data_IF_438811536769
#
_entry.id   IF_438811536769
#
_cell.length_a   1.000
_cell.length_b   1.000
_cell.length_c   1.000
_cell.angle_alpha   90.00
_cell.angle_beta   90.00
_cell.angle_gamma   90.00
#
_symmetry.space_group_name_H-M   'P 1'
#
loop_
_entity.id
_entity.type
_entity.pdbx_description
1 polymer ?
#
# COMPACT_ATOMS: atom_id res chain seq x y z
N UNK A 1 -4.39 -4.79 -3.95
CA UNK A 1 -4.91 -3.96 -3.09
C UNK A 1 -5.87 -3.49 -2.86
N UNK A 2 -6.83 -3.72 -1.82
CA UNK A 2 -8.41 -2.99 -2.20
C UNK A 2 -8.75 -2.71 -0.97
N UNK A 3 -9.55 -1.25 -1.00
CA UNK A 3 -9.89 -0.87 0.06
C UNK A 3 -11.49 -1.55 0.58
N UNK A 4 -11.46 -2.18 1.52
CA UNK A 4 -12.79 -2.84 2.53
C UNK A 4 -13.49 -2.78 2.13
N UNK A 5 -14.77 -3.21 1.13
CA UNK A 5 -16.32 -2.92 1.01
C UNK A 5 -16.05 -1.82 -0.13
N UNK A 6 -15.20 -1.63 -0.35
CA UNK A 6 -15.17 -0.23 -1.92
C UNK A 6 -15.38 0.96 -0.52
N UNK A 7 -15.15 0.73 0.47
CA UNK A 7 -15.61 2.22 1.15
C UNK A 7 -15.19 3.48 0.84
N UNK A 8 -15.89 4.57 0.95
CA UNK A 8 -15.23 6.26 0.56
C UNK A 8 -14.83 7.16 1.85
N UNK A 9 -14.51 6.23 3.17
CA UNK A 9 -14.43 6.66 4.22
C UNK A 9 -13.34 6.66 4.87
N UNK A 10 -12.82 8.04 5.43
CA UNK A 10 -11.87 7.65 6.55
C UNK A 10 -11.76 6.62 7.02
N UNK A 11 -10.35 6.11 7.41
CA UNK A 11 -10.16 4.98 7.93
C UNK A 11 -10.47 3.68 7.48
N UNK A 12 -10.78 3.70 6.04
CA UNK A 12 -11.43 1.93 5.89
C UNK A 12 -9.99 1.54 5.73
N UNK A 13 -9.98 0.47 6.03
CA UNK A 13 -8.73 -0.62 5.90
C UNK A 13 -8.45 -1.02 4.67
N UNK A 14 -6.97 -1.54 4.22
CA UNK A 14 -6.73 -2.20 3.10
C UNK A 14 -6.46 -3.22 3.38
N UNK A 15 -6.80 -4.01 2.75
CA UNK A 15 -6.73 -5.42 2.60
C UNK A 15 -6.17 -6.23 1.49
N UNK A 16 -6.07 -7.39 1.09
CA UNK A 16 -5.88 -7.95 0.20
C UNK A 16 -7.35 -8.72 0.01
N UNK A 17 -6.99 -9.00 -1.74
CA UNK A 17 -9.31 -9.77 -2.63
C UNK A 17 -8.61 -9.88 -3.55
N UNK A 18 -9.14 -11.33 -3.83
CA UNK A 18 -9.33 -11.56 -5.34
C UNK A 18 -9.35 -10.22 -6.12
N UNK A 19 -8.48 -10.18 -7.35
CA UNK A 19 -8.67 -8.91 -8.68
C UNK A 19 -10.15 -9.33 -9.72
N UNK A 20 -10.69 -8.17 -9.14
CA UNK A 20 -12.16 -7.96 -9.50
C UNK A 20 -12.44 -7.50 -10.68
N UNK A 21 -11.53 -6.27 -11.20
CA UNK A 21 -11.55 -5.08 -11.80
C UNK A 21 -11.87 -3.67 -11.08
N UNK A 22 -12.21 -3.73 -9.97
CA UNK A 22 -13.21 -2.89 -9.91
C UNK A 22 -12.49 -1.68 -9.28
N UNK A 23 -12.80 -0.42 -8.98
CA UNK A 23 -12.23 1.04 -8.88
C UNK A 23 -11.60 1.04 -7.17
N UNK A 24 -12.25 0.61 -6.50
CA UNK A 24 -11.67 0.34 -5.14
C UNK A 24 -10.01 -0.56 -4.95
N UNK A 25 -9.74 -1.16 -6.12
CA UNK A 25 -8.62 -2.04 -6.03
C UNK A 25 -7.41 -1.35 -7.46
N UNK A 26 -7.73 -0.24 -7.78
CA UNK A 26 -7.30 0.38 -8.75
C UNK A 26 -6.65 1.74 -7.81
N UNK A 27 -5.70 2.40 -8.02
CA UNK A 27 -4.56 3.08 -7.41
C UNK A 27 -4.09 4.32 -8.29
N UNK A 28 -4.41 5.75 -8.41
CA UNK A 28 -3.33 6.29 -9.11
C UNK A 28 -1.94 7.09 -8.53
N UNK A 29 -0.98 6.55 -9.01
CA UNK A 29 0.33 7.14 -8.73
C UNK A 29 0.60 8.80 -8.65
N UNK A 30 0.28 9.55 -7.66
CA UNK A 30 0.87 10.92 -8.00
C UNK A 30 2.40 10.95 -7.65
N UNK A 31 3.48 11.54 -8.44
CA UNK A 31 4.74 11.56 -8.42
C UNK A 31 4.63 13.11 -6.87
N UNK A 32 5.11 13.06 -6.03
CA UNK A 32 5.95 13.82 -5.11
C UNK A 32 7.19 14.30 -5.23
N UNK A 33 8.26 13.43 -5.25
CA UNK A 33 9.46 13.71 -5.70
C UNK A 33 10.25 12.77 -6.96
N UNK A 34 11.34 12.27 -7.23
CA UNK A 34 12.19 11.26 -7.87
C UNK A 34 11.22 9.86 -7.41
N UNK A 35 11.82 9.23 -7.08
CA UNK A 35 11.36 7.87 -6.67
C UNK A 35 9.96 7.95 -6.04
N UNK A 36 9.35 8.59 -5.09
CA UNK A 36 8.41 8.89 -4.06
C UNK A 36 7.12 9.84 -4.63
N UNK A 37 5.83 8.44 -4.30
CA UNK A 37 4.89 8.67 -4.64
C UNK A 37 3.63 8.47 -3.83
N UNK A 38 2.19 9.59 -3.83
CA UNK A 38 0.93 8.86 -3.08
C UNK A 38 0.50 8.44 -3.90
N UNK A 39 -0.15 7.42 -3.17
CA UNK A 39 -1.37 6.47 -4.12
C UNK A 39 -2.86 6.67 -3.64
N UNK A 40 -3.54 7.14 -4.71
CA UNK A 40 -5.02 7.55 -4.49
C UNK A 40 -6.08 6.72 -5.29
N UNK A 41 -6.76 6.06 -4.18
CA UNK A 41 -7.85 5.59 -5.21
C UNK A 41 -8.60 5.45 -5.92
N UNK A 42 -8.45 5.33 -6.64
CA UNK A 42 -9.54 5.78 -7.93
C UNK A 42 -10.69 5.86 -7.96
N UNK A 43 -11.33 4.94 -6.52
CA UNK A 43 -12.81 5.20 -6.35
C UNK A 43 -13.24 5.96 -5.51
N UNK A 44 -12.34 6.24 -4.57
CA UNK A 44 -12.88 7.05 -3.20
C UNK A 44 -11.99 8.99 -3.17
N UNK A 45 -10.85 8.73 -4.16
CA UNK A 45 -10.43 9.66 -4.45
C UNK A 45 -8.94 10.02 -3.06
N UNK A 46 -9.36 9.12 -1.93
CA UNK A 46 -8.48 9.19 -0.71
C UNK A 46 -7.22 8.58 -1.05
N UNK A 47 -5.96 8.73 -0.08
CA UNK A 47 -4.91 8.38 -0.17
C UNK A 47 -4.50 7.53 0.72
N UNK A 48 -3.59 6.05 0.32
CA UNK A 48 -3.18 5.16 1.36
C UNK A 48 -2.43 5.71 2.09
N UNK A 49 -2.69 5.36 3.79
CA UNK A 49 -2.06 5.90 4.95
C UNK A 49 -2.27 4.77 6.02
N UNK A 50 -0.63 5.53 6.49
CA UNK A 50 -0.38 4.77 7.64
C UNK A 50 -1.13 5.74 8.94
N UNK A 51 -1.86 4.75 9.57
CA UNK A 51 -2.71 5.65 10.32
C UNK A 51 -2.27 6.22 11.76
N UNK A 52 -2.64 7.25 12.13
CA UNK A 52 -1.56 8.07 12.76
C UNK A 52 0.20 8.31 12.99
N UNK A 53 0.58 7.94 11.80
CA UNK A 53 2.17 8.42 11.32
C UNK A 53 2.46 7.48 11.80
N UNK A 54 2.44 5.87 12.40
CA UNK A 54 3.13 4.89 13.03
C UNK A 54 4.35 4.47 12.27
N UNK A 55 5.38 4.29 12.79
CA UNK A 55 6.40 3.64 13.07
C UNK A 55 6.54 2.51 13.07
N UNK A 56 5.13 2.20 13.90
CA UNK A 56 5.71 0.36 14.52
C UNK A 56 4.78 -0.60 13.44
N UNK A 57 5.81 -1.80 13.21
CA UNK A 57 5.33 -3.18 12.56
C UNK A 57 4.30 -3.34 12.85
N UNK A 58 3.39 -3.89 11.67
CA UNK A 58 1.95 -4.94 12.42
C UNK A 58 1.08 -3.55 11.93
N UNK A 59 1.06 -2.51 11.80
CA UNK A 59 -0.15 -1.16 11.81
C UNK A 59 -0.50 -1.53 10.14
N UNK A 60 -1.88 -2.15 10.64
CA UNK A 60 -2.78 -2.47 9.44
C UNK A 60 -3.25 -0.48 8.41
N UNK A 61 -2.67 -0.76 7.44
CA UNK A 61 -3.18 0.57 6.46
C UNK A 61 -4.73 1.07 6.66
N UNK A 62 -5.05 2.11 6.06
CA UNK A 62 -5.92 2.63 5.64
C UNK A 62 -6.11 3.74 4.59
N UNK A 63 -6.75 4.15 4.59
CA UNK A 63 -7.21 5.53 3.17
C UNK A 63 -7.65 6.58 4.19
N UNK A 64 -7.42 7.72 3.87
CA UNK A 64 -7.50 8.77 4.33
C UNK A 64 -7.57 10.20 3.64
N UNK A 65 -7.79 11.17 3.47
CA UNK A 65 -7.96 12.60 3.47
C UNK A 65 -6.67 12.97 2.88
N UNK A 66 -5.86 13.36 1.57
CA UNK A 66 -4.65 13.42 1.12
C UNK A 66 -4.34 14.72 1.56
N UNK A 67 -3.16 14.67 2.39
CA UNK A 67 -2.60 15.70 3.30
C UNK A 67 -1.39 16.18 3.35
N UNK A 68 -0.52 15.49 2.43
CA UNK A 68 0.94 16.12 1.58
C UNK A 68 1.96 15.42 2.42
N UNK A 69 1.45 14.43 3.84
CA UNK A 69 2.08 13.92 4.74
C UNK A 69 2.91 12.88 4.70
N UNK A 70 4.05 12.61 5.04
CA UNK A 70 5.44 11.14 4.89
C UNK A 70 4.37 9.85 4.85
N UNK A 71 3.26 9.90 6.22
CA UNK A 71 2.64 9.03 6.44
C UNK A 71 2.08 8.28 5.21
N UNK A 72 1.76 8.87 3.89
CA UNK A 72 0.79 9.15 2.84
C UNK A 72 1.90 9.18 1.82
N UNK A 73 3.17 8.75 1.85
CA UNK A 73 3.90 8.81 0.63
C UNK A 73 4.97 7.66 0.69
N UNK A 74 5.08 7.17 -0.44
CA UNK A 74 5.94 5.76 -0.76
C UNK A 74 6.86 5.96 -1.74
N UNK A 75 8.42 4.90 -1.10
CA UNK A 75 8.94 5.07 -2.24
C UNK A 75 9.01 3.81 -3.51
N UNK A 76 8.85 3.90 -4.34
CA UNK A 76 8.65 2.55 -5.12
C UNK A 76 10.06 2.11 -5.26
N UNK A 77 10.65 1.04 -4.31
CA UNK A 77 12.15 0.79 -4.74
C UNK A 77 11.83 -0.70 -6.05
N UNK A 78 12.77 -1.10 -6.60
CA UNK A 78 12.83 -1.87 -8.22
C UNK A 78 13.19 -3.06 -7.06
N UNK A 79 12.29 -4.36 -6.92
CA UNK A 79 13.02 -5.69 -6.88
C UNK A 79 13.06 -6.69 -8.00
N UNK A 80 13.58 -6.41 -8.56
CA UNK A 80 13.86 -7.24 -10.31
C UNK A 80 14.69 -7.14 -11.68
N UNK A 81 15.38 -7.83 -12.15
CA UNK A 81 15.72 -7.99 -13.40
C UNK A 81 14.87 -8.07 -14.50
N UNK A 82 14.60 -7.66 -15.20
CA UNK A 82 14.04 -7.91 -16.84
C UNK A 82 13.42 -9.59 -17.42
N UNK A 83 12.44 -9.81 -16.43
CA UNK A 83 11.06 -10.15 -16.72
C UNK A 83 9.80 -9.90 -15.79
N UNK A 84 9.41 -8.73 -15.84
CA UNK A 84 8.71 -8.43 -14.93
C UNK A 84 9.07 -7.28 -13.54
N UNK A 85 8.08 -6.39 -13.62
CA UNK A 85 8.19 -5.14 -12.72
C UNK A 85 8.05 -5.44 -10.98
N UNK A 86 8.30 -6.09 -10.77
CA UNK A 86 7.71 -5.99 -8.80
C UNK A 86 8.37 -4.76 -7.55
N UNK A 87 7.42 -4.47 -7.34
CA UNK A 87 8.10 -3.25 -6.55
C UNK A 87 7.54 -3.76 -5.12
N UNK A 88 8.44 -2.90 -4.61
CA UNK A 88 8.17 -2.77 -2.83
C UNK A 88 8.16 -1.31 -2.83
N UNK A 89 6.89 -1.03 -1.78
CA UNK A 89 6.82 -0.27 -1.65
C UNK A 89 6.50 0.56 -0.29
N UNK A 90 7.87 1.57 0.48
CA UNK A 90 8.38 1.70 1.40
C UNK A 90 7.66 3.02 1.99
N UNK A 91 7.48 3.29 3.30
CA UNK A 91 6.77 4.58 3.70
C UNK A 91 7.73 4.92 4.34
N UNK A 92 7.61 6.24 3.55
CA UNK A 92 7.93 7.42 3.78
C UNK A 92 8.83 8.11 4.93
N UNK A 93 7.08 7.43 5.62
CA UNK A 93 7.15 8.47 7.36
C UNK A 93 8.07 7.59 8.45
N UNK A 94 8.12 6.15 7.83
CA UNK A 94 8.44 5.09 9.28
C UNK A 94 9.53 4.07 8.55
N UNK A 95 10.10 4.30 7.52
CA UNK A 95 10.85 3.28 6.86
C UNK A 95 10.54 1.95 6.63
N UNK A 96 8.94 1.56 6.76
CA UNK A 96 8.41 0.08 6.93
C UNK A 96 8.22 0.14 5.42
N UNK A 97 8.20 -1.42 5.39
CA UNK A 97 7.50 -1.98 4.01
C UNK A 97 6.09 -2.05 4.00
N UNK A 98 5.45 -2.05 2.96
CA UNK A 98 3.97 -2.60 3.33
C UNK A 98 3.76 -3.79 2.50
N UNK A 99 3.06 -4.91 3.32
CA UNK A 99 3.38 -5.93 2.96
C UNK A 99 1.68 -6.72 3.46
N UNK A 100 1.33 -7.97 2.79
CA UNK A 100 0.20 -8.62 3.13
C UNK A 100 0.31 -9.80 4.58
N UNK A 101 -0.47 -9.10 5.46
CA UNK A 101 -0.16 -9.98 6.95
C UNK A 101 -0.37 -11.51 7.17
N UNK A 102 1.48 -12.18 6.46
CA UNK A 102 1.19 -13.64 6.91
C UNK A 102 0.35 -14.69 6.08
N UNK A 103 -0.65 -14.43 5.16
CA UNK A 103 -1.94 -15.18 4.77
C UNK A 103 -2.39 -14.62 3.70
N UNK A 104 -2.96 -15.75 2.80
CA UNK A 104 -3.34 -15.91 1.79
C UNK A 104 -4.44 -15.54 1.58
N UNK A 105 -5.38 -15.29 2.63
CA UNK A 105 -6.54 -15.42 3.38
C UNK A 105 -7.56 -14.10 2.63
N UNK A 106 -8.49 -14.06 1.62
CA UNK A 106 -8.90 -12.89 0.84
C UNK A 106 -9.53 -12.10 2.43
N UNK A 107 -9.38 -11.07 2.44
CA UNK A 107 -9.41 -9.73 3.57
C UNK A 107 -8.38 -9.95 4.59
N UNK A 108 -7.09 -10.72 4.56
CA UNK A 108 -6.40 -10.07 5.23
C UNK A 108 -5.82 -8.77 5.05
N UNK A 109 -5.23 -8.49 6.15
CA UNK A 109 -4.42 -6.79 6.20
C UNK A 109 -3.58 -6.52 5.43
N UNK A 110 -3.45 -5.79 4.90
CA UNK A 110 -2.26 -4.65 4.27
C UNK A 110 -1.58 -4.05 5.54
N UNK A 111 -0.48 -4.41 6.11
CA UNK A 111 0.07 -3.92 6.92
C UNK A 111 1.55 -3.23 6.96
N UNK A 112 2.39 -2.73 8.11
CA UNK A 112 3.85 -2.37 7.76
C UNK A 112 4.57 -3.49 8.06
N UNK A 113 5.82 -3.96 8.04
CA UNK A 113 6.34 -4.80 8.02
C UNK A 113 8.07 -4.73 7.93
N UNK A 114 8.75 -5.18 8.78
CA UNK A 114 10.31 -5.02 9.29
C UNK A 114 10.79 -5.81 7.75
N UNK A 115 11.49 -5.02 7.18
CA UNK A 115 11.85 -5.56 5.40
C UNK A 115 12.59 -6.66 5.50
N UNK A 116 12.68 -7.39 5.04
CA UNK A 116 13.65 -8.93 4.74
C UNK A 116 13.08 -9.97 5.68
N UNK A 117 11.71 -9.65 6.18
CA UNK A 117 11.08 -10.58 6.80
C UNK A 117 10.42 -12.52 5.56
N UNK A 118 11.53 -12.96 5.50
CA UNK A 118 10.68 -14.67 5.07
C UNK A 118 10.17 -14.89 4.01
N UNK A 119 9.62 -14.04 2.94
CA UNK A 119 8.79 -14.30 1.83
C UNK A 119 8.55 -12.80 1.36
N UNK A 120 9.07 -12.62 0.56
CA UNK A 120 9.52 -11.58 -0.35
C UNK A 120 8.24 -11.08 -1.44
N UNK A 121 7.34 -12.24 -1.36
CA UNK A 121 6.19 -12.39 -1.91
C UNK A 121 5.11 -11.54 -1.21
N UNK A 122 5.29 -11.23 -0.27
CA UNK A 122 4.02 -10.41 0.49
C UNK A 122 4.16 -9.36 0.70
N UNK A 123 5.67 -8.18 0.35
CA UNK A 123 6.16 -7.52 0.57
C UNK A 123 6.34 -6.97 -0.99
N UNK A 124 5.76 -7.31 -2.09
CA UNK A 124 6.31 -7.00 -3.80
C UNK A 124 5.10 -7.21 -4.03
N UNK A 125 4.66 -5.99 -5.00
CA UNK A 125 3.81 -5.88 -5.65
C UNK A 125 4.11 -5.74 -7.14
N UNK A 126 2.77 -5.98 -8.15
CA UNK A 126 2.49 -5.93 -9.52
C UNK A 126 2.44 -4.86 -9.83
N UNK A 127 2.23 -3.60 -10.74
CA UNK A 127 1.64 -2.54 -11.60
C UNK A 127 1.16 -3.22 -12.55
N UNK A 128 -0.23 -3.58 -13.05
CA UNK A 128 -0.73 -3.97 -13.85
C UNK A 128 -1.94 -3.03 -14.40
#
# INVERSE_FOLDING_TARGET
MDVSSGSTANGAKIIQWPSAGSTNQQWTFTQVADNIFTLRSVKSGLCLDVPSRSTTAGVQLQQWTCNGQTNQQWALDLTGSYTGSTYMLVGIGSGLHIGVAGSTTQGAAVDQELGGSASVNSETWTLS
#
